data_IF_383484484773
#
_entry.id   IF_383484484773
#
_cell.length_a   1.000
_cell.length_b   1.000
_cell.length_c   1.000
_cell.angle_alpha   90.00
_cell.angle_beta   90.00
_cell.angle_gamma   90.00
#
_symmetry.space_group_name_H-M   'P 1'
#
loop_
_entity.id
_entity.type
_entity.pdbx_description
1 polymer ?
#
# COMPACT_ATOMS: atom_id res chain seq x y z
N UNK A 1 14.25 2.61 18.84
CA UNK A 1 13.97 3.06 19.89
C UNK A 1 14.08 4.64 20.01
N UNK A 2 12.62 5.36 20.36
CA UNK A 2 13.13 6.83 20.75
C UNK A 2 13.68 7.33 21.81
N UNK A 3 14.78 7.73 21.78
CA UNK A 3 15.81 8.10 22.84
C UNK A 3 15.87 9.50 23.76
N UNK A 4 15.22 10.27 22.99
CA UNK A 4 15.23 11.42 23.28
C UNK A 4 14.05 12.95 22.20
N UNK A 5 13.30 13.75 22.60
CA UNK A 5 12.85 14.25 21.91
C UNK A 5 13.36 15.89 22.56
N UNK A 6 13.82 16.77 21.55
CA UNK A 6 13.86 17.87 21.81
C UNK A 6 12.74 19.11 21.89
N UNK A 7 12.59 20.59 22.09
CA UNK A 7 11.86 21.40 21.35
C UNK A 7 12.67 22.70 21.90
N UNK A 8 12.44 23.50 20.84
CA UNK A 8 13.24 24.86 20.77
C UNK A 8 12.82 25.52 19.77
N UNK A 9 12.08 26.93 20.04
CA UNK A 9 12.03 27.83 18.77
C UNK A 9 10.34 27.17 17.96
N UNK A 10 9.72 26.50 18.26
CA UNK A 10 8.89 25.92 17.43
C UNK A 10 9.29 24.84 16.69
N UNK A 11 10.68 24.00 16.45
CA UNK A 11 11.37 22.82 15.99
C UNK A 11 11.52 21.80 17.07
N UNK A 12 10.73 20.65 16.59
CA UNK A 12 10.75 19.38 17.29
C UNK A 12 12.31 18.84 16.71
N UNK A 13 13.19 18.66 17.77
CA UNK A 13 13.89 17.27 16.80
C UNK A 13 13.78 15.97 17.83
N UNK A 14 13.90 14.70 17.03
CA UNK A 14 13.96 13.11 17.64
C UNK A 14 15.23 12.81 17.71
N UNK A 15 15.29 12.18 18.45
CA UNK A 15 16.60 11.73 19.06
C UNK A 15 16.27 9.42 19.15
N UNK A 16 16.94 8.80 17.71
CA UNK A 16 15.88 7.99 17.15
C UNK A 16 17.32 7.12 17.95
N UNK A 17 17.21 5.67 18.03
CA UNK A 17 18.19 4.74 18.11
C UNK A 17 18.90 4.43 16.77
N UNK A 18 19.69 4.09 16.42
CA UNK A 18 20.20 3.70 14.83
C UNK A 18 19.82 2.47 14.95
N UNK A 19 19.39 1.90 13.96
CA UNK A 19 19.00 0.21 13.71
C UNK A 19 19.79 -0.34 12.81
N UNK A 20 20.62 -1.28 13.45
CA UNK A 20 21.38 -2.21 12.99
C UNK A 20 20.86 -3.09 11.87
N UNK A 21 19.88 -2.90 10.39
CA UNK A 21 19.43 -3.18 9.43
C UNK A 21 20.19 -2.68 8.36
N UNK A 22 19.63 -3.48 7.32
CA UNK A 22 19.58 -3.55 5.92
C UNK A 22 18.36 -3.47 5.17
N UNK A 23 18.63 -2.74 4.26
CA UNK A 23 17.12 -2.61 3.16
C UNK A 23 16.66 -3.98 3.09
N UNK A 24 15.38 -4.48 2.57
CA UNK A 24 15.40 -5.83 1.71
C UNK A 24 15.99 -5.53 0.24
N UNK A 25 16.39 -6.84 -0.37
CA UNK A 25 17.04 -6.76 -1.69
C UNK A 25 15.81 -6.56 -2.43
N UNK A 26 15.96 -5.82 -3.79
CA UNK A 26 15.37 -5.86 -4.88
C UNK A 26 15.90 -6.47 -6.20
N UNK A 27 15.47 -7.34 -6.81
CA UNK A 27 14.10 -8.06 -6.52
C UNK A 27 13.52 -8.66 -5.42
N UNK A 28 12.67 -8.89 -4.73
CA UNK A 28 12.62 -9.46 -3.49
C UNK A 28 13.07 -10.92 -3.67
N UNK A 29 13.82 -11.18 -2.29
CA UNK A 29 14.12 -12.33 -2.16
C UNK A 29 13.31 -13.02 -1.06
N UNK A 30 12.38 -14.14 -1.90
CA UNK A 30 11.59 -15.10 -0.95
C UNK A 30 11.62 -15.29 1.03
N UNK A 31 13.33 -15.49 1.52
CA UNK A 31 13.53 -15.57 2.89
C UNK A 31 13.32 -14.08 3.41
N UNK A 32 13.74 -12.63 2.78
CA UNK A 32 13.16 -11.47 3.22
C UNK A 32 11.98 -11.36 3.36
N UNK A 33 11.13 -11.40 1.85
CA UNK A 33 9.79 -11.40 1.72
C UNK A 33 8.62 -12.38 3.05
N UNK A 34 9.19 -13.24 3.69
CA UNK A 34 8.21 -14.14 4.22
C UNK A 34 8.56 -13.31 6.13
N UNK A 35 9.93 -13.24 6.09
CA UNK A 35 10.26 -12.18 7.06
C UNK A 35 9.66 -10.95 7.82
N UNK A 36 9.25 -10.05 6.44
CA UNK A 36 8.54 -9.37 6.45
C UNK A 36 6.85 -9.67 6.86
N UNK A 37 6.80 -10.28 5.99
CA UNK A 37 4.88 -10.77 5.76
C UNK A 37 4.74 -11.17 7.39
N UNK A 38 5.76 -11.84 7.43
CA UNK A 38 5.54 -12.46 9.57
C UNK A 38 5.64 -11.43 10.58
N UNK A 39 6.61 -10.78 10.46
CA UNK A 39 6.44 -9.04 11.00
C UNK A 39 5.25 -9.04 11.05
N UNK A 40 4.50 -8.72 10.25
CA UNK A 40 3.38 -7.59 9.57
C UNK A 40 1.92 -8.72 10.28
N UNK A 41 1.77 -10.50 10.28
CA UNK A 41 1.42 -11.11 11.37
C UNK A 41 1.54 -10.86 12.72
N UNK A 42 3.29 -10.67 13.42
CA UNK A 42 3.13 -9.90 14.84
C UNK A 42 2.47 -8.71 15.00
N UNK A 43 2.74 -7.81 14.24
CA UNK A 43 1.96 -6.72 14.44
C UNK A 43 0.70 -6.54 14.45
N UNK A 44 -0.31 -7.50 13.66
CA UNK A 44 -1.53 -7.83 13.57
C UNK A 44 -1.91 -8.28 14.94
N UNK A 45 -1.03 -9.18 15.86
CA UNK A 45 -1.73 -9.85 17.10
C UNK A 45 -1.41 -8.55 18.33
N UNK A 46 -0.18 -7.67 17.94
CA UNK A 46 -0.05 -7.15 19.43
C UNK A 46 -0.59 -5.53 19.60
N UNK A 47 -1.37 -5.30 18.83
CA UNK A 47 -2.37 -3.84 18.49
C UNK A 47 -2.83 -3.69 19.69
N UNK A 48 -2.24 -2.46 20.42
CA UNK A 48 -2.94 -2.14 21.34
C UNK A 48 -4.33 -0.92 20.94
N UNK A 49 -5.05 -1.12 22.17
CA UNK A 49 -5.91 0.12 21.84
C UNK A 49 -5.37 1.26 21.12
N UNK A 50 -6.05 1.53 19.80
CA UNK A 50 -5.36 2.57 19.57
C UNK A 50 -6.15 4.11 20.08
N UNK A 51 -5.55 4.76 21.11
CA UNK A 51 -6.53 6.22 20.79
C UNK A 51 -6.14 7.64 20.49
N UNK A 52 -4.87 7.13 19.66
CA UNK A 52 -4.04 8.51 18.76
C UNK A 52 -4.35 7.65 17.20
N UNK A 53 -4.48 6.90 16.76
CA UNK A 53 -4.63 6.73 15.04
C UNK A 53 -5.73 6.90 14.43
N UNK A 54 -6.27 7.53 13.39
CA UNK A 54 -6.77 7.65 12.48
C UNK A 54 -7.38 6.35 11.97
N UNK A 55 -9.13 6.81 11.49
CA UNK A 55 -9.56 5.53 10.93
C UNK A 55 -9.24 5.12 9.61
N UNK A 56 -8.35 3.87 9.22
CA UNK A 56 -8.38 3.49 7.84
C UNK A 56 -9.51 4.34 6.92
N UNK A 57 -10.66 3.73 7.08
CA UNK A 57 -11.31 4.09 6.17
C UNK A 57 -11.59 5.73 6.31
N UNK A 58 -10.36 6.44 6.72
CA UNK A 58 -11.09 8.08 6.74
C UNK A 58 -11.09 9.12 5.15
N UNK A 59 -11.51 9.69 5.15
CA UNK A 59 -11.68 10.62 4.14
C UNK A 59 -10.63 10.33 3.12
N UNK A 60 -9.43 10.65 3.15
CA UNK A 60 -8.17 10.85 2.40
C UNK A 60 -8.03 9.50 1.86
N UNK A 61 -8.24 8.74 2.46
CA UNK A 61 -7.56 6.94 1.79
C UNK A 61 -8.94 6.87 0.88
N UNK A 62 -9.94 7.13 1.51
CA UNK A 62 -11.44 6.76 0.50
C UNK A 62 -11.20 7.36 -0.61
N UNK A 63 -10.96 8.88 -0.57
CA UNK A 63 -10.72 9.89 -2.03
C UNK A 63 -9.66 9.18 -2.81
N UNK A 64 -8.58 8.60 -2.07
CA UNK A 64 -7.54 8.02 -3.35
C UNK A 64 -7.79 6.43 -3.73
N UNK A 65 -8.37 5.72 -3.35
CA UNK A 65 -8.82 4.87 -3.66
C UNK A 65 -10.23 4.79 -4.50
N UNK A 66 -11.13 5.88 -4.65
CA UNK A 66 -11.81 6.39 -5.31
C UNK A 66 -12.10 6.71 -6.59
N UNK A 67 -10.65 7.25 -7.19
CA UNK A 67 -9.46 7.77 -8.29
C UNK A 67 -10.67 7.86 -9.56
N UNK A 68 -10.98 6.55 -9.39
CA UNK A 68 -11.59 5.94 -10.86
C UNK A 68 -13.09 6.32 -11.50
N UNK A 69 -13.60 7.51 -10.18
CA UNK A 69 -14.62 8.15 -10.24
C UNK A 69 -13.97 9.90 -11.04
N UNK A 70 -13.23 10.42 -10.89
CA UNK A 70 -12.05 11.22 -11.58
C UNK A 70 -12.46 11.05 -12.87
N UNK A 71 -12.20 9.72 -13.67
CA UNK A 71 -11.89 9.30 -14.72
C UNK A 71 -13.52 9.46 -15.97
N UNK A 72 -14.35 9.22 -14.94
CA UNK A 72 -15.91 9.46 -15.55
C UNK A 72 -16.16 10.77 -16.07
N UNK A 73 -15.77 12.03 -15.33
CA UNK A 73 -15.98 13.50 -15.19
C UNK A 73 -14.82 14.17 -16.30
N UNK A 74 -13.33 13.87 -16.36
CA UNK A 74 -12.67 14.64 -16.77
C UNK A 74 -11.44 13.46 -17.49
N UNK A 75 -10.80 13.09 -18.07
CA UNK A 75 -9.77 12.54 -18.72
C UNK A 75 -10.33 11.35 -19.03
N UNK A 76 -11.38 11.22 -19.50
CA UNK A 76 -11.58 9.57 -19.99
C UNK A 76 -10.95 9.39 -21.49
N UNK A 77 -11.09 10.49 -22.11
CA UNK A 77 -9.87 10.09 -23.56
C UNK A 77 -8.63 9.64 -23.21
N UNK A 78 -8.05 9.74 -21.83
CA UNK A 78 -6.59 9.36 -21.55
C UNK A 78 -6.85 7.89 -21.34
N UNK A 79 -7.40 7.38 -20.63
CA UNK A 79 -7.94 5.94 -20.37
C UNK A 79 -7.07 4.94 -21.59
N UNK A 80 -6.80 3.62 -21.42
CA UNK A 80 -6.61 2.82 -22.87
C UNK A 80 -7.99 2.24 -22.43
N UNK A 81 -8.23 1.21 -24.20
CA UNK A 81 -8.98 0.91 -24.06
C UNK A 81 -9.92 -0.43 -23.33
N UNK A 82 -8.99 -0.89 -22.63
CA UNK A 82 -9.64 -1.73 -21.81
C UNK A 82 -9.55 -1.33 -19.98
N UNK A 83 -9.34 -0.24 -19.72
CA UNK A 83 -10.18 0.75 -19.01
C UNK A 83 -10.67 1.92 -19.00
N UNK A 84 -11.15 1.95 -20.08
CA UNK A 84 -12.50 3.09 -20.36
C UNK A 84 -13.79 2.18 -20.88
N UNK A 85 -13.71 1.21 -21.08
CA UNK A 85 -14.65 -0.33 -21.39
C UNK A 85 -15.47 -0.79 -20.02
N UNK A 86 -14.40 -0.99 -18.82
CA UNK A 86 -14.94 -1.11 -17.51
C UNK A 86 -14.77 -0.05 -16.74
N UNK A 87 -14.56 1.12 -17.09
CA UNK A 87 -14.56 2.37 -16.43
C UNK A 87 -15.64 2.24 -15.29
N UNK A 88 -17.10 1.96 -15.40
CA UNK A 88 -17.96 1.85 -13.96
C UNK A 88 -17.50 0.36 -12.78
N UNK A 89 -17.14 -0.64 -13.82
CA UNK A 89 -16.67 -1.64 -12.88
C UNK A 89 -15.47 -1.65 -11.87
N UNK A 90 -14.38 -0.67 -12.74
CA UNK A 90 -13.43 -0.05 -11.57
C UNK A 90 -13.64 0.77 -10.77
N UNK A 91 -14.93 1.77 -11.45
CA UNK A 91 -15.31 2.73 -9.90
C UNK A 91 -16.10 1.90 -8.50
N UNK A 92 -16.95 0.79 -9.11
CA UNK A 92 -17.74 0.16 -8.09
C UNK A 92 -16.47 -0.46 -7.26
N UNK A 93 -15.66 -1.29 -8.23
CA UNK A 93 -14.20 -1.87 -7.31
C UNK A 93 -13.49 -0.94 -6.40
N UNK A 94 -13.52 0.47 -6.47
CA UNK A 94 -13.14 1.38 -5.53
C UNK A 94 -14.07 1.71 -4.53
N UNK A 95 -15.14 1.51 -4.46
CA UNK A 95 -16.21 1.74 -3.63
C UNK A 95 -15.91 0.28 -2.81
N UNK A 96 -15.92 -0.87 -3.12
CA UNK A 96 -15.72 -2.31 -2.62
C UNK A 96 -14.46 -2.04 -2.04
N UNK A 97 -13.31 -1.43 -2.43
CA UNK A 97 -11.88 -1.77 -1.46
C UNK A 97 -12.40 -0.35 -0.60
N UNK A 98 -12.91 0.56 -0.44
CA UNK A 98 -13.14 1.20 0.96
C UNK A 98 -14.09 0.94 1.66
N UNK A 99 -14.77 0.04 1.53
CA UNK A 99 -15.76 -0.66 2.02
C UNK A 99 -15.43 -1.58 3.00
N UNK A 100 -14.11 -2.25 2.50
CA UNK A 100 -13.31 -3.03 3.07
C UNK A 100 -12.33 -2.70 3.66
N UNK A 101 -11.81 -1.23 3.71
CA UNK A 101 -11.13 -0.88 4.87
C UNK A 101 -12.14 -0.28 6.43
N UNK A 102 -12.93 -0.71 6.36
CA UNK A 102 -14.05 -0.31 7.51
C UNK A 102 -14.09 -1.34 8.34
N UNK A 103 -14.40 -1.30 9.56
CA UNK A 103 -14.21 -2.54 11.25
C UNK A 103 -13.25 -3.01 11.39
N UNK A 104 -11.72 -2.90 11.07
CA UNK A 104 -10.52 -3.40 11.23
C UNK A 104 -9.94 -2.65 12.90
N UNK A 105 -9.69 -3.47 13.65
CA UNK A 105 -8.92 -2.90 14.97
C UNK A 105 -6.93 -2.66 15.18
N UNK A 106 -6.61 -3.03 14.02
CA UNK A 106 -5.02 -3.45 13.85
C UNK A 106 -4.58 -1.66 13.63
N UNK A 107 -3.64 -2.04 13.98
CA UNK A 107 -2.21 -0.78 13.58
C UNK A 107 -1.69 -1.14 12.37
N UNK A 108 -2.16 -0.14 11.61
CA UNK A 108 -1.92 -0.25 10.12
C UNK A 108 -0.75 0.94 9.55
N UNK A 109 1.08 0.50 9.11
CA UNK A 109 2.21 1.37 8.99
C UNK A 109 1.63 2.42 7.93
N UNK A 110 0.08 1.82 7.00
CA UNK A 110 -0.15 2.41 5.43
C UNK A 110 1.01 3.01 4.20
N UNK A 111 2.19 2.74 4.57
CA UNK A 111 3.28 2.90 3.65
C UNK A 111 4.15 1.43 3.76
N UNK A 112 3.73 0.40 3.97
CA UNK A 112 4.68 -0.93 3.71
C UNK A 112 5.37 -0.53 2.57
N UNK A 113 6.67 -0.53 2.72
CA UNK A 113 7.60 -0.66 1.14
C UNK A 113 9.22 -0.99 1.43
N UNK A 114 9.64 -1.91 0.44
CA UNK A 114 11.04 -1.85 0.79
C UNK A 114 12.53 -0.59 1.77
N UNK A 115 12.17 0.48 1.25
CA UNK A 115 12.72 1.63 1.70
C UNK A 115 12.45 2.20 3.33
N UNK A 116 11.19 1.44 3.81
CA UNK A 116 10.56 1.81 5.08
C UNK A 116 10.62 0.15 5.71
N UNK A 117 11.65 -0.62 5.18
CA UNK A 117 11.72 -1.49 6.02
C UNK A 117 13.22 -1.86 6.83
N UNK A 118 13.56 -2.16 7.55
CA UNK A 118 15.50 -2.44 7.89
C UNK A 118 15.00 -4.53 8.42
N UNK A 119 15.98 -4.56 7.86
CA UNK A 119 16.27 -6.49 8.56
C UNK A 119 17.68 -6.41 8.93
N UNK A 120 16.97 -6.62 10.82
CA UNK A 120 18.29 -6.74 11.39
C UNK A 120 18.63 -8.68 11.28
N UNK A 121 19.14 -9.02 12.19
CA UNK A 121 19.43 -10.04 11.94
C UNK A 121 18.71 -10.80 12.89
N UNK A 122 17.62 -10.54 14.11
CA UNK A 122 16.21 -11.19 14.60
C UNK A 122 15.28 -10.85 14.41
N UNK A 123 15.05 -9.53 14.05
CA UNK A 123 13.64 -8.78 13.49
C UNK A 123 13.50 -7.94 12.21
N UNK A 124 12.14 -8.00 11.99
CA UNK A 124 11.93 -6.58 10.89
C UNK A 124 11.57 -5.12 11.55
N UNK A 125 12.24 -4.68 11.14
CA UNK A 125 12.14 -3.08 11.72
C UNK A 125 11.59 -2.19 10.31
N UNK A 126 10.02 -1.38 11.16
CA UNK A 126 9.08 -1.16 10.15
C UNK A 126 9.54 0.34 10.66
N UNK A 127 10.01 1.47 9.66
CA UNK A 127 10.28 3.48 9.63
C UNK A 127 9.30 3.84 9.13
N UNK A 128 9.67 5.23 9.43
CA UNK A 128 8.36 5.95 9.17
C UNK A 128 6.52 5.78 8.91
N UNK A 129 6.21 5.85 10.18
CA UNK A 129 5.02 5.62 10.79
C UNK A 129 4.22 6.86 10.68
N UNK A 130 4.49 7.87 9.59
CA UNK A 130 3.56 9.24 9.06
C UNK A 130 2.42 8.81 8.82
N UNK A 131 1.78 7.49 8.25
CA UNK A 131 0.38 7.31 7.62
C UNK A 131 -0.09 6.43 8.75
N UNK A 132 0.24 6.35 10.30
CA UNK A 132 -0.14 5.34 10.80
C UNK A 132 -1.40 5.27 10.95
N UNK A 133 -2.61 4.30 10.95
CA UNK A 133 -4.01 4.84 10.79
C UNK A 133 -4.19 3.03 11.57
N UNK A 134 -5.49 2.68 11.93
CA UNK A 134 -6.26 2.00 12.28
C UNK A 134 -7.23 1.20 11.43
N UNK A 135 -6.87 -0.35 10.62
CA UNK A 135 -7.70 -0.79 9.88
C UNK A 135 -7.60 -2.23 9.93
N UNK A 136 -7.63 -2.99 8.81
CA UNK A 136 -8.16 -4.35 8.84
C UNK A 136 -6.39 -5.30 8.39
N UNK A 137 -6.41 -6.03 9.28
CA UNK A 137 -4.48 -6.74 9.18
C UNK A 137 -4.34 -7.08 8.18
N UNK A 138 -5.42 -7.24 6.71
CA UNK A 138 -4.65 -7.38 5.82
C UNK A 138 -4.04 -6.37 4.99
N UNK A 139 -4.32 -5.22 5.40
CA UNK A 139 -3.86 -4.25 4.33
C UNK A 139 -2.60 -3.98 3.76
N UNK A 140 -1.72 -4.06 5.28
CA UNK A 140 -0.27 -3.52 5.13
C UNK A 140 0.21 -5.01 4.09
N UNK A 141 -0.28 -6.18 4.82
CA UNK A 141 0.43 -7.19 3.45
C UNK A 141 -0.18 -6.98 2.08
N UNK A 142 -0.84 -6.66 2.14
CA UNK A 142 -1.52 -6.42 0.58
C UNK A 142 -0.97 -5.24 -0.05
N UNK A 143 -0.66 -3.89 0.08
CA UNK A 143 0.05 -3.12 0.08
C UNK A 143 1.40 -3.64 -0.45
N UNK A 144 2.35 -4.14 0.67
CA UNK A 144 3.43 -5.00 0.30
C UNK A 144 3.22 -5.79 -1.61
N UNK A 145 2.31 -6.51 -1.77
CA UNK A 145 2.25 -7.30 -2.89
C UNK A 145 2.34 -6.36 -4.19
N UNK A 146 1.90 -4.99 -3.84
CA UNK A 146 1.89 -3.71 -5.07
C UNK A 146 3.32 -3.84 -5.36
N UNK A 147 4.48 -3.75 -4.80
CA UNK A 147 5.89 -3.86 -4.43
C UNK A 147 6.29 -4.67 -5.17
N UNK A 148 5.89 -6.17 -4.88
CA UNK A 148 6.69 -7.42 -5.49
C UNK A 148 6.01 -7.31 -7.30
N UNK A 149 4.55 -6.46 -7.32
CA UNK A 149 4.53 -6.68 -9.05
C UNK A 149 5.01 -5.83 -10.09
N UNK A 150 5.60 -4.70 -8.98
CA UNK A 150 6.87 -3.64 -9.66
C UNK A 150 8.40 -4.07 -9.68
N UNK A 151 8.77 -4.17 -8.27
CA UNK A 151 10.50 -4.57 -8.26
C UNK A 151 10.35 -6.12 -8.37
N UNK A 152 9.63 -7.12 -8.50
CA UNK A 152 10.03 -8.01 -8.66
C UNK A 152 9.80 -9.34 -7.41
N UNK A 153 10.03 -10.29 -7.41
CA UNK A 153 9.96 -11.14 -6.52
C UNK A 153 9.02 -12.81 -6.31
N UNK A 154 8.70 -13.38 -5.47
CA UNK A 154 7.50 -14.53 -5.56
C UNK A 154 6.26 -13.81 -5.53
N UNK A 155 5.46 -14.62 -6.34
CA UNK A 155 4.49 -14.30 -7.56
C UNK A 155 3.09 -13.74 -6.17
N UNK A 156 2.43 -12.78 -6.24
CA UNK A 156 1.34 -11.78 -5.50
C UNK A 156 0.44 -12.65 -5.38
N UNK A 157 -0.05 -13.36 -6.25
CA UNK A 157 -1.23 -14.36 -6.21
C UNK A 157 -0.73 -16.06 -5.41
N UNK A 158 0.30 -16.31 -5.01
CA UNK A 158 0.57 -17.23 -4.52
C UNK A 158 0.62 -16.71 -2.84
N UNK A 159 1.28 -15.52 -2.97
CA UNK A 159 1.32 -14.99 -1.16
C UNK A 159 -0.05 -14.83 -0.84
N UNK A 160 -1.06 -14.08 -1.64
CA UNK A 160 -2.46 -14.25 -1.16
C UNK A 160 -3.27 -15.12 -0.67
N UNK A 161 -2.62 -16.66 -1.93
CA UNK A 161 -3.00 -17.96 -1.15
C UNK A 161 -2.78 -18.90 -0.14
N UNK A 162 -1.52 -18.21 0.34
CA UNK A 162 -0.66 -18.75 1.20
C UNK A 162 -0.36 -18.20 2.82
N UNK A 163 -0.41 -16.94 2.44
CA UNK A 163 -0.07 -16.09 3.76
C UNK A 163 -1.59 -15.96 4.57
N UNK A 164 -1.71 -16.18 6.28
CA UNK A 164 -2.63 -16.28 7.13
C UNK A 164 -3.21 -15.03 6.72
N UNK A 165 -3.04 -14.04 7.05
CA UNK A 165 -3.87 -12.91 7.29
C UNK A 165 -4.35 -12.20 5.50
N UNK A 166 -3.87 -12.67 4.25
CA UNK A 166 -4.36 -12.41 2.97
C UNK A 166 -5.41 -13.80 2.46
N UNK A 167 -5.18 -14.68 2.73
CA UNK A 167 -5.84 -16.11 2.83
C UNK A 167 -7.34 -15.86 2.96
N UNK A 168 -7.42 -15.17 4.17
CA UNK A 168 -8.61 -15.27 5.26
C UNK A 168 -9.40 -13.96 5.03
N UNK A 169 -9.18 -13.19 3.61
CA UNK A 169 -9.87 -12.33 2.78
C UNK A 169 -10.83 -12.86 1.75
N UNK A 170 -11.49 -12.30 1.70
CA UNK A 170 -12.28 -12.37 -0.09
C UNK A 170 -11.47 -11.79 -0.98
N UNK A 171 -10.98 -12.72 -1.90
CA UNK A 171 -9.88 -12.59 -3.12
C UNK A 171 -10.30 -11.66 -3.83
N UNK A 172 -11.93 -11.16 -4.14
CA UNK A 172 -12.31 -10.25 -4.80
C UNK A 172 -12.11 -8.84 -3.93
N UNK A 173 -12.07 -9.07 -2.64
CA UNK A 173 -11.44 -7.71 -2.08
C UNK A 173 -10.10 -7.33 -2.44
N UNK A 174 -9.70 -8.18 -2.21
CA UNK A 174 -7.79 -8.08 -3.15
C UNK A 174 -7.74 -7.23 -3.84
N UNK A 175 -9.19 -8.31 -4.90
CA UNK A 175 -8.52 -7.50 -6.68
C UNK A 175 -9.25 -5.73 -6.39
N UNK A 176 -9.84 -5.87 -5.38
CA UNK A 176 -10.92 -4.10 -5.44
C UNK A 176 -9.98 -3.73 -4.95
N UNK A 177 -9.46 -3.60 -4.12
CA UNK A 177 -8.26 -2.73 -3.46
C UNK A 177 -7.01 -2.77 -4.65
N UNK A 178 -6.38 -3.57 -5.26
CA UNK A 178 -5.44 -3.53 -6.56
C UNK A 178 -5.82 -2.63 -7.67
N UNK A 179 -7.41 -2.86 -7.53
CA UNK A 179 -7.99 -2.26 -9.07
C UNK A 179 -7.88 -0.79 -8.82
N UNK A 180 -8.20 -0.42 -7.21
CA UNK A 180 -8.57 1.15 -6.57
C UNK A 180 -7.40 1.59 -6.16
N UNK A 181 -6.47 1.11 -6.00
CA UNK A 181 -4.64 1.76 -6.18
C UNK A 181 -4.55 1.65 -7.42
N UNK A 182 -4.07 0.82 -8.64
CA UNK A 182 -4.08 1.22 -9.92
C UNK A 182 -4.68 2.41 -10.62
N UNK A 183 -5.96 2.96 -9.82
CA UNK A 183 -6.61 4.00 -10.20
C UNK A 183 -6.09 5.46 -9.83
N UNK A 184 -5.45 5.40 -8.55
CA UNK A 184 -4.41 6.41 -7.93
C UNK A 184 -3.48 6.78 -8.38
N UNK A 185 -2.47 5.43 -8.74
CA UNK A 185 -1.15 5.83 -9.36
C UNK A 185 -1.26 6.42 -10.90
N UNK A 186 -2.57 6.00 -11.36
CA UNK A 186 -2.38 6.12 -12.81
C UNK A 186 -2.97 7.75 -13.19
N UNK A 187 -4.10 8.01 -12.09
CA UNK A 187 -4.03 9.49 -12.05
C UNK A 187 -2.52 10.37 -11.29
N UNK A 188 -2.13 9.86 -10.61
CA UNK A 188 -0.89 10.83 -9.80
C UNK A 188 0.11 10.86 -10.77
N UNK A 189 0.13 9.59 -12.11
CA UNK A 189 1.53 9.51 -12.86
C UNK A 189 1.22 11.09 -13.65
N UNK A 190 0.24 11.41 -13.94
CA UNK A 190 -0.64 12.54 -15.22
C UNK A 190 -0.48 13.83 -14.48
N UNK A 191 -0.10 14.07 -12.88
CA UNK A 191 0.01 15.40 -12.74
C UNK A 191 1.37 15.88 -13.03
N UNK A 192 1.54 17.41 -12.37
CA UNK A 192 2.81 18.05 -12.60
C UNK A 192 3.67 17.66 -11.94
N UNK A 193 4.88 17.06 -12.36
CA UNK A 193 5.75 16.72 -11.35
C UNK A 193 6.05 17.66 -9.96
N UNK A 194 6.07 17.18 -8.40
CA UNK A 194 5.83 18.26 -7.64
C UNK A 194 7.92 18.33 -7.58
N UNK A 195 8.20 20.20 -7.32
CA UNK A 195 9.44 20.48 -6.81
C UNK A 195 10.31 19.39 -6.00
N UNK A 196 11.47 18.76 -6.59
CA UNK A 196 12.30 18.60 -5.46
C UNK A 196 11.95 16.80 -6.02
N UNK A 197 11.23 16.82 -6.28
CA UNK A 197 10.89 15.21 -6.68
C UNK A 197 10.70 14.65 -8.35
N UNK A 198 11.55 14.79 -9.08
CA UNK A 198 11.83 14.58 -10.44
C UNK A 198 11.50 13.24 -11.22
N UNK A 199 11.62 12.29 -10.67
CA UNK A 199 11.40 10.85 -10.68
C UNK A 199 10.23 10.31 -10.26
N UNK A 200 9.42 11.25 -9.56
CA UNK A 200 7.86 10.84 -9.05
C UNK A 200 7.08 10.43 -9.94
N UNK A 201 7.06 11.17 -10.80
CA UNK A 201 6.04 10.86 -11.43
C UNK A 201 6.03 9.16 -12.55
N UNK A 202 7.25 8.98 -13.49
CA UNK A 202 7.98 7.79 -13.71
C UNK A 202 7.99 6.59 -13.12
N UNK A 203 7.64 7.01 -12.06
CA UNK A 203 8.03 5.62 -10.45
C UNK A 203 6.58 5.58 -10.66
N UNK A 204 5.42 6.80 -10.38
CA UNK A 204 3.93 6.74 -10.15
C UNK A 204 3.37 5.24 -11.66
N UNK A 205 3.79 6.39 -12.76
CA UNK A 205 3.85 5.08 -14.27
C UNK A 205 4.14 4.21 -14.07
N UNK A 206 4.99 3.11 -13.49
CA UNK A 206 5.26 1.96 -13.68
C UNK A 206 4.69 1.29 -12.63
N UNK A 207 4.53 2.06 -11.67
CA UNK A 207 3.34 1.15 -10.70
C UNK A 207 2.16 1.07 -10.81
N UNK A 208 1.79 2.40 -11.61
CA UNK A 208 0.05 2.21 -12.83
C UNK A 208 -0.02 1.38 -13.65
N UNK A 209 1.23 0.81 -14.53
CA UNK A 209 1.29 -0.01 -15.22
C UNK A 209 1.47 -1.17 -14.93
N UNK A 210 2.25 -2.18 -14.32
CA UNK A 210 2.44 -2.89 -13.27
C UNK A 210 0.89 -3.76 -12.90
N UNK A 211 0.38 -2.46 -12.05
CA UNK A 211 -1.04 -3.07 -11.25
C UNK A 211 -2.45 -3.13 -12.33
N UNK A 212 -2.33 -2.30 -13.15
CA UNK A 212 -3.49 -2.41 -14.55
C UNK A 212 -2.88 -4.11 -15.21
N UNK A 213 -1.81 -4.48 -15.13
CA UNK A 213 -1.88 -5.63 -16.28
C UNK A 213 -2.34 -6.61 -14.81
N UNK A 214 -1.83 -6.73 -13.39
CA UNK A 214 -2.57 -7.39 -12.63
C UNK A 214 -3.86 -7.35 -12.37
N UNK A 215 -4.36 -5.80 -12.21
CA UNK A 215 -6.15 -6.03 -12.05
C UNK A 215 -6.52 -6.60 -13.39
N UNK A 216 -6.30 -6.69 -15.10
CA UNK A 216 -6.65 -7.42 -15.30
C UNK A 216 -6.84 -8.75 -15.75
N UNK A 217 -5.09 -9.12 -14.88
CA UNK A 217 -5.23 -10.67 -14.99
C UNK A 217 -6.02 -10.93 -13.71
N UNK A 218 -6.00 -10.72 -12.75
CA UNK A 218 -7.18 -11.03 -11.70
C UNK A 218 -8.73 -10.57 -11.95
N UNK A 219 -9.13 -9.61 -12.62
CA UNK A 219 -10.80 -9.72 -13.07
C UNK A 219 -11.02 -10.80 -14.52
N UNK A 220 -10.07 -11.05 -15.01
CA UNK A 220 -10.33 -11.71 -15.92
C UNK A 220 -11.18 -11.15 -17.57
N UNK A 221 -11.72 -9.36 -17.09
CA UNK A 221 -12.77 -8.70 -18.17
C UNK A 221 -12.38 -9.05 -18.73
N UNK A 222 -12.63 -9.51 -20.08
CA UNK A 222 -12.62 -9.05 -22.00
C UNK A 222 -13.37 -7.71 -22.17
#
# INVERSE_FOLDING_TARGET
>A
TMLGSYDVDGWVGLLLEDVDGTLPDLPWRADQLWRVLDALSELAVVTPKPRLAAALAGEDLSRLLTTWEDFRVTDRDQLDAWSRTHLEALIDEGRRAVAGLAGGQTLCHVDVRSDNLLLTNDRVVLVDWNWAAIGPSWFDPALLLLELRTAGGPDPDEVVATHPLLRAVDPELITAFVAAVTGMFLRNSRRPAPPGLPTLRAFQSAYADALLRWTKERTGWR
#
